data_IF_691604932929
#
_entry.id   IF_691604932929
#
_cell.length_a   1.000
_cell.length_b   1.000
_cell.length_c   1.000
_cell.angle_alpha   90.00
_cell.angle_beta   90.00
_cell.angle_gamma   90.00
#
_symmetry.space_group_name_H-M   'P 1'
#
loop_
_entity.id
_entity.type
_entity.pdbx_description
1 polymer ?
#
# COMPACT_ATOMS: atom_id res chain seq x y z
N UNK A 1 -7.85 13.43 -10.10
CA UNK A 1 -7.40 12.95 -11.62
C UNK A 1 -6.01 13.46 -11.90
N UNK A 2 -5.49 14.02 -11.34
CA UNK A 2 -3.45 14.98 -11.17
C UNK A 2 -3.63 14.25 -10.53
N UNK A 3 -3.92 13.79 -9.44
CA UNK A 3 -2.87 12.73 -8.56
C UNK A 3 -2.91 11.18 -9.34
N UNK A 4 -3.69 10.71 -10.09
CA UNK A 4 -3.30 9.87 -11.30
C UNK A 4 -2.67 9.47 -12.02
N UNK A 5 -2.79 11.14 -12.61
CA UNK A 5 -1.67 11.23 -13.68
C UNK A 5 -0.35 11.18 -12.98
N UNK A 6 0.21 11.81 -12.12
CA UNK A 6 1.61 11.63 -11.07
C UNK A 6 1.93 10.11 -11.13
N UNK A 7 0.84 9.69 -10.62
CA UNK A 7 1.07 8.15 -10.54
C UNK A 7 1.29 7.52 -11.54
N UNK A 8 1.32 8.37 -13.23
CA UNK A 8 1.32 7.56 -14.20
C UNK A 8 0.65 6.07 -14.41
N UNK A 9 -0.98 6.13 -14.04
CA UNK A 9 -2.06 5.26 -14.15
C UNK A 9 -3.44 5.89 -14.16
N UNK A 10 -3.43 7.01 -14.90
CA UNK A 10 -4.37 8.20 -15.20
C UNK A 10 -5.07 7.57 -16.84
N UNK A 11 -4.26 6.97 -17.31
CA UNK A 11 -4.79 6.45 -18.89
C UNK A 11 -5.29 4.94 -18.68
N UNK A 12 -5.28 4.87 -17.13
CA UNK A 12 -6.06 3.07 -17.14
C UNK A 12 -7.73 3.37 -16.59
N UNK A 13 -7.71 1.60 -17.05
CA UNK A 13 -9.57 1.85 -16.37
C UNK A 13 -9.15 0.83 -15.06
N UNK A 14 -8.95 1.15 -13.89
CA UNK A 14 -8.67 0.87 -12.70
C UNK A 14 -9.65 -0.36 -11.79
N UNK A 15 -9.14 -1.42 -11.28
CA UNK A 15 -10.04 -2.22 -11.22
C UNK A 15 -9.64 -2.89 -9.25
N UNK A 16 -10.21 -2.45 -8.39
CA UNK A 16 -9.91 -2.50 -6.93
C UNK A 16 -9.52 -4.28 -6.90
N UNK A 17 -8.72 -5.11 -6.62
CA UNK A 17 -9.11 -6.01 -6.33
C UNK A 17 -8.36 -6.13 -4.77
N UNK A 18 -8.73 -7.21 -4.00
CA UNK A 18 -8.54 -8.00 -2.61
C UNK A 18 -7.00 -8.05 -2.60
N UNK A 19 -6.65 -7.59 -1.21
CA UNK A 19 -4.56 -7.31 -1.04
C UNK A 19 -3.81 -8.40 -1.29
N UNK A 20 -3.82 -9.54 -1.96
CA UNK A 20 -3.13 -10.38 -2.15
C UNK A 20 -2.26 -10.28 -3.27
N UNK A 21 -0.84 -10.46 -2.54
CA UNK A 21 0.43 -10.53 -3.65
C UNK A 21 0.29 -11.93 -4.52
N UNK A 22 0.58 -12.01 -5.54
CA UNK A 22 0.68 -13.71 -6.07
C UNK A 22 1.73 -14.17 -6.16
N UNK A 23 1.83 -15.59 -5.84
CA UNK A 23 3.32 -16.43 -5.52
C UNK A 23 4.27 -15.89 -6.77
N UNK A 24 5.16 -15.43 -6.56
CA UNK A 24 6.92 -15.80 -7.25
C UNK A 24 6.28 -14.18 -8.35
N UNK A 25 5.62 -13.23 -7.86
CA UNK A 25 5.68 -12.05 -9.25
C UNK A 25 6.56 -11.48 -8.48
N UNK A 26 6.96 -10.71 -9.60
CA UNK A 26 8.09 -9.54 -9.96
C UNK A 26 7.70 -8.41 -9.38
N UNK A 27 8.66 -7.35 -8.79
CA UNK A 27 8.62 -6.24 -8.74
C UNK A 27 9.33 -5.05 -9.72
N UNK A 28 8.50 -4.60 -10.17
CA UNK A 28 9.16 -3.78 -11.55
C UNK A 28 9.01 -2.27 -11.08
N UNK A 29 10.06 -1.66 -11.44
CA UNK A 29 9.50 0.06 -10.77
C UNK A 29 8.65 0.55 -11.81
N UNK A 30 8.36 1.83 -11.54
CA UNK A 30 7.18 2.51 -12.21
C UNK A 30 7.62 2.94 -13.70
N UNK A 31 8.60 3.06 -13.92
CA UNK A 31 8.93 3.75 -14.90
C UNK A 31 8.57 2.74 -16.36
N UNK A 32 9.10 1.65 -16.08
CA UNK A 32 9.03 0.13 -16.72
C UNK A 32 8.03 -0.62 -16.76
N UNK A 33 7.12 -0.65 -15.50
CA UNK A 33 5.90 -1.30 -15.22
C UNK A 33 4.89 -0.47 -16.46
N UNK A 34 5.25 0.80 -16.34
CA UNK A 34 4.08 1.90 -17.18
C UNK A 34 4.03 1.66 -18.72
N UNK A 35 5.20 1.23 -18.84
CA UNK A 35 5.82 0.44 -20.99
C UNK A 35 5.33 -0.90 -20.93
N UNK A 36 4.61 -1.66 -20.17
CA UNK A 36 4.24 -2.87 -20.57
C UNK A 36 2.53 -2.49 -19.78
N UNK A 37 2.00 -1.24 -20.01
CA UNK A 37 0.82 -0.95 -19.75
C UNK A 37 -0.06 -0.22 -21.09
N UNK A 38 -1.03 -0.72 -21.19
CA UNK A 38 -2.03 0.18 -22.55
C UNK A 38 -3.17 1.64 -22.57
N UNK A 39 -3.15 2.60 -22.41
CA UNK A 39 -4.48 3.29 -22.43
C UNK A 39 -5.59 2.63 -22.79
N UNK A 40 -6.40 3.14 -21.84
CA UNK A 40 -7.53 2.00 -21.76
C UNK A 40 -7.79 0.87 -21.17
N UNK A 41 -6.66 0.27 -21.11
CA UNK A 41 -6.60 -1.19 -20.03
C UNK A 41 -7.08 -1.27 -18.98
N UNK A 42 -7.90 -2.78 -18.64
CA UNK A 42 -8.61 -2.95 -17.51
C UNK A 42 -7.27 -3.62 -16.97
N UNK A 43 -7.23 -2.71 -15.38
CA UNK A 43 -5.79 -3.53 -14.48
C UNK A 43 -6.10 -3.68 -12.73
N UNK A 44 -6.05 -4.70 -12.70
CA UNK A 44 -6.00 -4.85 -11.19
C UNK A 44 -5.01 -4.38 -10.22
N UNK A 45 -5.72 -3.28 -9.10
CA UNK A 45 -4.84 -2.34 -8.34
C UNK A 45 -5.15 -2.79 -7.14
N UNK A 46 -4.74 -2.59 -5.84
CA UNK A 46 -4.59 -2.24 -4.68
C UNK A 46 -4.14 -0.84 -4.40
N UNK A 47 -5.40 0.01 -4.29
CA UNK A 47 -5.34 1.59 -4.32
C UNK A 47 -5.77 2.63 -2.92
N UNK A 48 -4.85 2.93 -2.28
CA UNK A 48 -5.05 4.06 -1.27
C UNK A 48 -5.15 5.36 -1.70
N UNK A 49 -6.51 5.71 -1.48
CA UNK A 49 -6.62 7.53 -1.86
C UNK A 49 -7.18 8.18 -0.65
N UNK A 50 -6.50 9.30 -0.39
CA UNK A 50 -6.77 10.28 0.66
C UNK A 50 -7.18 11.64 -0.13
N UNK A 51 -8.29 12.58 0.28
CA UNK A 51 -7.98 13.84 -0.15
C UNK A 51 -8.98 14.41 1.13
N UNK A 52 -8.49 16.05 0.88
CA UNK A 52 -8.69 17.24 2.16
C UNK A 52 -8.75 18.32 1.35
N UNK A 53 -9.85 19.43 1.89
CA UNK A 53 -9.49 20.61 1.42
C UNK A 53 -9.62 21.61 2.49
N UNK A 54 -9.05 20.96 3.93
CA UNK A 54 -8.74 21.37 4.98
C UNK A 54 -7.56 21.95 5.33
N UNK A 55 -7.48 23.70 5.53
CA UNK A 55 -5.56 24.28 5.50
C UNK A 55 -5.23 23.25 6.52
N UNK A 56 -4.14 23.64 5.64
CA UNK A 56 -3.07 22.50 6.73
C UNK A 56 -3.38 20.70 7.06
N UNK A 57 -4.22 20.47 6.79
CA UNK A 57 -4.07 18.63 6.46
C UNK A 57 -3.13 18.35 6.07
N UNK A 58 -2.51 17.03 7.05
CA UNK A 58 -1.90 16.66 5.90
C UNK A 58 -2.17 15.01 5.28
N UNK A 59 -2.67 15.26 4.32
CA UNK A 59 -3.43 13.98 3.38
C UNK A 59 -1.98 12.71 3.05
N UNK A 60 -2.74 11.78 3.59
CA UNK A 60 -1.58 10.92 3.53
C UNK A 60 -2.44 9.39 2.75
N UNK A 61 -1.71 8.85 1.72
CA UNK A 61 -2.21 6.90 1.38
C UNK A 61 -0.70 6.33 1.30
N UNK A 62 -0.83 5.30 1.73
CA UNK A 62 -0.03 4.43 1.57
C UNK A 62 -0.50 2.51 1.65
N UNK A 63 0.07 1.93 0.51
CA UNK A 63 0.16 0.80 0.29
C UNK A 63 1.77 -0.31 0.38
N UNK A 64 1.09 -1.08 1.67
CA UNK A 64 2.10 -1.56 1.73
C UNK A 64 2.39 -3.33 1.36
N UNK A 65 3.52 -4.20 1.27
CA UNK A 65 3.34 -5.37 1.07
C UNK A 65 4.29 -6.18 1.99
N UNK A 66 3.66 -7.69 2.23
CA UNK A 66 4.82 -8.49 3.14
C UNK A 66 4.63 -10.46 2.40
N UNK A 67 6.09 -10.40 2.18
CA UNK A 67 6.51 -10.93 1.31
C UNK A 67 6.90 -12.69 2.10
N UNK A 68 6.56 -13.54 1.49
CA UNK A 68 6.66 -14.71 1.92
C UNK A 68 7.95 -15.01 1.61
N UNK A 69 8.50 -15.88 2.91
CA UNK A 69 9.92 -16.60 2.48
C UNK A 69 9.96 -17.28 1.68
N UNK A 70 8.77 -18.80 1.34
CA UNK A 70 8.56 -19.13 0.35
C UNK A 70 7.67 -18.48 -0.52
N UNK A 71 8.46 -18.17 -2.05
CA UNK A 71 7.94 -17.48 -2.83
C UNK A 71 6.83 -18.81 -3.77
N UNK A 72 6.84 -19.75 -3.28
CA UNK A 72 5.85 -20.53 -4.04
C UNK A 72 4.08 -20.45 -3.04
N UNK A 73 4.49 -19.47 -1.78
CA UNK A 73 3.11 -18.73 -1.32
C UNK A 73 2.74 -17.31 -1.43
N UNK A 74 1.39 -17.37 -1.50
CA UNK A 74 0.98 -16.01 -1.50
C UNK A 74 1.49 -15.27 -0.58
N UNK A 75 1.79 -13.66 -0.70
CA UNK A 75 2.13 -12.42 -0.29
C UNK A 75 0.71 -11.67 0.41
N UNK A 76 0.68 -10.85 0.95
CA UNK A 76 -0.42 -10.03 1.41
C UNK A 76 -0.11 -8.70 0.69
N UNK A 77 -1.09 -7.55 1.08
CA UNK A 77 -0.99 -5.90 0.22
C UNK A 77 -1.63 -5.63 1.85
N UNK A 78 -1.42 -4.58 1.67
CA UNK A 78 -2.21 -3.48 2.71
C UNK A 78 -2.47 -2.21 1.98
N UNK A 79 -3.43 -1.20 2.74
CA UNK A 79 -3.63 -0.10 1.86
C UNK A 79 -4.36 0.85 2.87
N UNK A 80 -3.78 2.02 3.38
CA UNK A 80 -4.27 2.78 4.22
C UNK A 80 -4.39 4.28 4.01
N UNK A 81 -5.39 4.99 4.11
CA UNK A 81 -5.77 6.36 3.59
C UNK A 81 -5.84 6.74 4.68
N UNK A 82 -5.44 8.50 5.12
CA UNK A 82 -6.12 9.53 6.52
C UNK A 82 -5.84 10.51 5.85
N UNK A 83 -5.95 10.98 7.06
CA UNK A 83 -5.78 12.51 6.98
C UNK A 83 -4.46 12.57 8.71
N UNK A 84 -3.76 13.99 8.75
CA UNK A 84 -3.03 13.82 9.81
C UNK A 84 -1.92 13.16 10.28
N UNK A 85 -1.63 11.96 9.70
CA UNK A 85 -0.19 10.65 9.55
C UNK A 85 1.03 11.26 8.75
N UNK A 86 2.01 11.39 9.17
CA UNK A 86 3.32 11.42 8.55
C UNK A 86 3.73 10.40 8.00
N UNK A 87 4.53 10.80 6.87
CA UNK A 87 5.04 9.69 5.83
C UNK A 87 5.89 8.60 6.78
N UNK A 88 6.44 8.58 7.26
CA UNK A 88 6.90 7.14 8.40
C UNK A 88 5.52 6.83 9.11
N UNK A 89 5.05 7.39 10.16
CA UNK A 89 3.62 6.88 10.17
C UNK A 89 3.15 5.97 9.17
N UNK A 90 2.85 6.08 8.18
CA UNK A 90 2.02 5.69 7.29
C UNK A 90 2.96 4.69 6.85
N UNK A 91 4.28 4.92 6.22
CA UNK A 91 4.83 3.38 5.88
C UNK A 91 4.93 2.44 7.11
N UNK A 92 4.94 2.84 8.20
CA UNK A 92 5.42 1.33 9.18
C UNK A 92 4.01 1.06 9.44
N UNK A 93 2.55 1.62 9.32
CA UNK A 93 1.27 1.44 9.76
C UNK A 93 0.96 0.15 8.13
N UNK A 94 1.62 0.56 7.23
CA UNK A 94 0.93 0.00 6.21
C UNK A 94 1.60 -1.57 5.83
N UNK A 95 3.13 -1.32 6.25
CA UNK A 95 4.03 -2.63 6.57
C UNK A 95 3.51 -3.45 7.74
N UNK A 96 3.51 -3.38 8.49
CA UNK A 96 3.10 -3.83 9.29
C UNK A 96 1.38 -4.90 9.68
N UNK A 97 0.46 -3.55 9.10
CA UNK A 97 -0.48 -4.13 8.64
C UNK A 97 -0.68 -5.18 7.69
N UNK A 98 0.14 -5.23 6.43
CA UNK A 98 0.53 -6.21 5.40
C UNK A 98 1.58 -7.67 6.21
N UNK A 99 2.05 -7.39 6.86
CA UNK A 99 2.66 -8.46 7.96
C UNK A 99 2.17 -9.38 8.68
N UNK A 100 1.07 -8.84 9.48
CA UNK A 100 -0.12 -9.06 10.47
C UNK A 100 -0.80 -9.48 9.22
N UNK A 101 -1.62 -9.26 8.23
CA UNK A 101 -2.62 -10.40 7.54
C UNK A 101 -1.53 -11.35 7.03
N UNK A 102 -0.49 -11.22 6.67
CA UNK A 102 0.20 -12.31 6.23
C UNK A 102 0.62 -13.30 7.25
N UNK A 103 0.84 -13.04 8.29
CA UNK A 103 1.09 -14.11 9.82
C UNK A 103 -0.49 -14.61 10.01
N UNK A 104 -1.27 -14.11 9.93
CA UNK A 104 -2.54 -14.91 10.69
C UNK A 104 -2.95 -15.88 9.36
N UNK A 105 -2.77 -15.90 8.78
CA UNK A 105 -2.50 -17.35 7.49
C UNK A 105 -1.80 -18.17 7.95
N UNK A 106 -0.72 -18.25 8.80
CA UNK A 106 0.44 -19.35 9.22
C UNK A 106 -0.20 -19.70 10.87
N UNK A 107 -1.75 -19.02 11.21
CA UNK A 107 -2.19 -19.54 12.24
C UNK A 107 -1.28 -18.76 13.74
N UNK A 108 -0.59 -17.85 13.52
CA UNK A 108 -0.11 -16.60 14.32
C UNK A 108 -1.61 -15.73 14.59
N UNK A 109 -2.20 -16.08 16.26
CA UNK A 109 -2.94 -15.33 16.70
C UNK A 109 -2.33 -14.21 17.32
N UNK A 110 -3.30 -12.64 16.51
CA UNK A 110 -2.58 -11.61 17.25
C UNK A 110 -3.87 -11.07 18.11
N UNK A 111 -3.12 -10.60 19.46
CA UNK A 111 -4.06 -10.03 20.30
C UNK A 111 -4.57 -8.57 19.85
N UNK A 112 -5.78 -8.39 19.08
CA UNK A 112 -6.62 -6.82 19.16
C UNK A 112 -5.82 -6.04 20.18
N UNK A 113 -6.57 -5.88 21.35
CA UNK A 113 -5.85 -5.28 22.46
C UNK A 113 -4.30 -5.28 23.30
N UNK A 114 -3.20 -6.10 22.33
CA UNK A 114 -2.27 -5.61 22.19
C UNK A 114 -1.36 -4.76 21.54
N UNK A 115 -0.53 -3.69 22.04
CA UNK A 115 -0.01 -2.72 21.61
C UNK A 115 1.11 -2.58 20.29
N UNK A 116 1.20 -2.09 19.77
CA UNK A 116 1.70 -1.81 18.38
C UNK A 116 3.13 -2.59 18.16
N UNK A 117 4.12 -2.31 19.48
CA UNK A 117 5.65 -2.59 19.75
C UNK A 117 5.54 -4.52 19.84
N UNK A 118 4.82 -4.82 20.65
CA UNK A 118 4.10 -5.96 20.97
C UNK A 118 4.19 -7.17 19.96
N UNK A 119 3.16 -6.26 19.01
CA UNK A 119 2.35 -7.25 18.23
C UNK A 119 3.81 -7.06 16.49
N UNK A 120 4.78 -6.19 16.75
CA UNK A 120 6.21 -5.93 15.93
C UNK A 120 6.77 -6.97 16.28
N UNK A 121 7.05 -7.12 18.02
CA UNK A 121 8.46 -8.13 18.17
C UNK A 121 7.47 -9.97 17.62
N UNK A 122 6.62 -10.21 17.69
CA UNK A 122 5.54 -11.26 17.41
C UNK A 122 6.16 -11.98 16.02
N UNK A 123 6.31 -11.29 15.62
CA UNK A 123 6.46 -11.57 13.55
C UNK A 123 7.56 -11.07 13.44
N UNK A 124 8.71 -10.27 13.75
CA UNK A 124 10.02 -10.58 13.38
C UNK A 124 11.15 -11.45 13.74
N UNK A 125 9.79 -12.38 14.96
CA UNK A 125 10.29 -13.58 15.65
C UNK A 125 10.07 -14.91 14.65
N UNK A 126 9.21 -14.38 13.64
CA UNK A 126 8.57 -15.51 12.69
C UNK A 126 9.42 -15.20 11.25
N UNK A 127 10.54 -16.39 11.24
CA UNK A 127 11.35 -16.58 10.41
C UNK A 127 10.50 -16.99 8.74
N UNK A 128 9.19 -16.55 9.54
CA UNK A 128 8.56 -17.15 7.64
C UNK A 128 8.16 -15.82 6.95
N UNK A 129 8.17 -14.68 6.96
CA UNK A 129 8.25 -13.35 6.40
C UNK A 129 9.83 -12.90 5.99
N UNK A 130 9.68 -12.50 4.87
CA UNK A 130 11.23 -12.49 4.12
C UNK A 130 11.19 -10.70 4.28
N UNK A 131 10.22 -9.85 3.82
CA UNK A 131 10.68 -8.90 3.62
C UNK A 131 9.35 -8.24 3.70
N UNK A 132 9.17 -6.67 4.27
CA UNK A 132 8.22 -5.59 3.71
C UNK A 132 8.25 -4.65 3.16
N UNK A 133 7.61 -4.02 2.36
CA UNK A 133 7.99 -3.12 1.23
C UNK A 133 6.97 -2.10 1.18
N UNK A 134 6.90 -0.93 0.96
CA UNK A 134 5.56 0.22 0.73
C UNK A 134 6.21 1.09 -0.20
N UNK A 135 4.74 1.66 -0.83
CA UNK A 135 5.03 3.09 -1.24
C UNK A 135 3.59 3.91 -0.64
N UNK A 136 4.78 5.47 -0.38
CA UNK A 136 3.74 6.44 0.92
C UNK A 136 3.77 7.62 -0.07
N UNK A 137 2.86 8.13 -0.07
CA UNK A 137 2.20 9.82 -0.69
C UNK A 137 1.93 10.61 0.79
N UNK A 138 2.44 11.57 1.02
CA UNK A 138 1.71 12.73 1.53
C UNK A 138 1.64 13.72 1.08
N UNK A 139 1.07 15.03 1.39
CA UNK A 139 0.90 15.85 0.59
C UNK A 139 -0.04 16.64 1.46
N UNK A 140 0.45 18.49 1.55
CA UNK A 140 0.10 19.28 2.70
C UNK A 140 -0.71 20.04 2.04
N UNK A 141 -1.95 20.52 2.73
CA UNK A 141 -3.27 21.64 2.18
C UNK A 141 -2.83 22.95 2.18
N UNK A 142 -1.90 23.26 1.50
CA UNK A 142 -1.65 24.81 1.70
C UNK A 142 -2.65 26.09 1.26
N UNK A 143 -3.64 25.93 0.44
CA UNK A 143 -4.58 26.60 0.62
C UNK A 143 -5.73 26.55 0.27
N UNK A 144 -5.86 27.43 0.91
CA UNK A 144 -8.04 26.91 1.92
C UNK A 144 -8.85 26.99 0.69
N UNK A 145 -9.41 26.13 0.77
CA UNK A 145 -10.78 25.57 -0.28
C UNK A 145 -10.00 25.02 -1.75
N UNK A 146 -8.82 24.42 -1.58
CA UNK A 146 -8.26 23.65 -2.90
C UNK A 146 -8.24 22.72 -2.55
N UNK A 147 -8.53 21.17 -2.88
CA UNK A 147 -8.57 19.77 -2.78
C UNK A 147 -7.35 19.70 -2.87
N UNK A 148 -6.52 18.71 -2.50
CA UNK A 148 -5.39 18.09 -2.50
C UNK A 148 -5.64 16.42 -2.53
N UNK A 149 -5.23 15.79 -2.88
CA UNK A 149 -5.56 14.56 -3.40
C UNK A 149 -4.08 13.42 -3.31
N UNK A 150 -3.82 12.38 -2.49
CA UNK A 150 -2.87 11.18 -2.55
C UNK A 150 -3.64 10.08 -3.00
N UNK A 151 -2.60 9.99 -3.66
CA UNK A 151 -2.77 8.23 -4.22
C UNK A 151 -1.55 7.70 -4.06
N UNK A 152 -1.47 6.15 -3.59
CA UNK A 152 -0.60 4.88 -3.27
C UNK A 152 -0.94 3.74 -3.86
N UNK A 153 -0.32 2.80 -5.06
CA UNK A 153 -1.14 1.88 -5.03
C UNK A 153 0.25 0.81 -5.75
N UNK A 154 -0.59 -0.19 -5.49
CA UNK A 154 0.18 -1.53 -6.01
C UNK A 154 -0.90 -1.71 -7.34
N UNK A 155 0.09 -1.87 -8.70
CA UNK A 155 -0.44 -2.32 -10.14
C UNK A 155 0.15 -3.64 -10.17
N UNK A 156 -0.96 -4.21 -10.39
CA UNK A 156 -0.95 -5.92 -10.92
C UNK A 156 -0.66 -5.92 -12.28
N UNK A 157 0.28 -6.16 -13.62
CA UNK A 157 0.26 -6.48 -14.61
C UNK A 157 0.45 -7.72 -15.08
N UNK A 158 -0.90 -7.93 -15.67
CA UNK A 158 -0.95 -9.18 -16.32
C UNK A 158 -1.06 -9.79 -17.39
#
# INVERSE_FOLDING_TARGET
ELALREAGIASLNLITVSSILPPKCEFVDREDGVKLLEPGQVVPVVLARSDSNILDDIVSSGVGVAIPKDQGHYGYLSEHHCTGMSEYAMEEYVEDLAAEMLATTYGVNFDPDASWDEKRELWKIDDRIVKTKSIIQTAKVTIEGFWCTTVSAAVLII
#
